data_IF_063116096900
#
_entry.id   IF_063116096900
#
_cell.length_a   1.000
_cell.length_b   1.000
_cell.length_c   1.000
_cell.angle_alpha   90.00
_cell.angle_beta   90.00
_cell.angle_gamma   90.00
#
_symmetry.space_group_name_H-M   'P 1'
#
loop_
_entity.id
_entity.type
_entity.pdbx_description
1 polymer ?
#
# COMPACT_ATOMS: atom_id res chain seq x y z
N UNK A 1 9.01 12.21 8.68
CA UNK A 1 8.34 12.28 7.24
C UNK A 1 7.71 12.71 6.76
N UNK A 2 7.10 14.40 6.67
CA UNK A 2 6.29 14.81 6.29
C UNK A 2 6.11 14.44 4.67
N UNK A 3 6.88 15.01 3.92
CA UNK A 3 6.71 14.70 2.48
C UNK A 3 7.00 13.10 1.94
N UNK A 4 7.45 12.53 3.00
CA UNK A 4 7.74 10.92 2.37
C UNK A 4 6.11 9.91 2.84
N UNK A 5 5.65 10.56 4.34
CA UNK A 5 4.45 9.46 4.58
C UNK A 5 3.34 10.01 5.34
N UNK A 6 3.10 11.48 4.56
CA UNK A 6 2.10 12.28 5.08
C UNK A 6 0.92 11.79 4.74
N UNK A 7 -0.41 12.44 5.62
CA UNK A 7 -2.02 11.51 5.00
C UNK A 7 -2.41 12.39 3.60
N UNK A 8 -1.53 13.19 3.03
CA UNK A 8 -2.14 14.34 2.13
C UNK A 8 -1.52 13.67 0.54
N UNK A 9 -2.61 14.42 -0.80
CA UNK A 9 -2.44 14.05 -2.10
C UNK A 9 -1.03 14.79 -2.06
N UNK A 10 0.15 14.28 -3.28
CA UNK A 10 0.78 14.76 -2.84
C UNK A 10 1.99 14.25 -2.02
N UNK A 11 1.98 13.65 -1.16
CA UNK A 11 2.85 13.00 -0.75
C UNK A 11 3.96 12.02 -1.16
N UNK A 12 4.68 10.97 -1.38
CA UNK A 12 5.40 9.87 -2.14
C UNK A 12 4.52 8.69 -1.55
N UNK A 13 4.17 8.09 -0.74
CA UNK A 13 3.34 7.32 0.04
C UNK A 13 1.84 7.24 -0.75
N UNK A 14 1.22 8.35 -0.45
CA UNK A 14 -0.19 8.44 -1.03
C UNK A 14 0.06 8.99 -2.45
N UNK A 15 1.34 8.98 -2.92
CA UNK A 15 1.38 9.15 -4.85
C UNK A 15 1.21 7.38 -5.26
N UNK A 16 1.94 6.79 -4.12
CA UNK A 16 2.39 5.55 -4.59
C UNK A 16 1.02 4.40 -4.40
N UNK A 17 0.42 4.92 -2.93
CA UNK A 17 -1.06 4.55 -3.42
C UNK A 17 -1.91 4.60 -4.04
N UNK A 18 -1.66 6.12 -4.92
CA UNK A 18 -2.88 6.32 -6.28
C UNK A 18 -2.29 5.03 -6.99
N UNK A 19 -1.25 5.23 -7.33
CA UNK A 19 -0.60 3.80 -8.86
C UNK A 19 -0.96 2.68 -7.86
N UNK A 20 -1.29 2.11 -6.73
CA UNK A 20 -1.80 0.51 -5.75
C UNK A 20 -3.35 0.64 -6.68
N UNK A 21 -3.80 1.70 -6.65
CA UNK A 21 -5.50 1.79 -6.56
C UNK A 21 -5.60 1.99 -8.23
N UNK A 22 -4.83 1.64 -9.03
CA UNK A 22 -5.12 2.49 -10.62
C UNK A 22 -5.69 4.15 -10.74
N UNK A 23 -5.38 4.73 -9.97
CA UNK A 23 -5.74 6.09 -9.92
C UNK A 23 -6.14 6.70 -8.43
N UNK A 24 -5.90 8.23 -8.30
CA UNK A 24 -6.34 9.10 -7.51
C UNK A 24 -8.26 8.74 -6.91
N UNK A 25 -8.51 8.60 -5.83
CA UNK A 25 -9.96 8.42 -5.27
C UNK A 25 -9.84 9.19 -3.85
N UNK A 26 -10.66 10.35 -3.77
CA UNK A 26 -10.51 10.77 -2.58
C UNK A 26 -11.60 10.31 -1.69
N UNK A 27 -12.10 9.05 -2.22
CA UNK A 27 -13.30 8.17 -1.30
C UNK A 27 -13.19 6.58 -1.97
N UNK A 28 -13.28 5.46 -1.34
CA UNK A 28 -13.17 4.53 -1.68
C UNK A 28 -13.97 4.06 -2.71
N UNK A 29 -13.77 4.03 -4.06
CA UNK A 29 -14.62 3.82 -5.23
C UNK A 29 -15.96 2.65 -5.17
N UNK A 30 -16.43 3.01 -5.99
CA UNK A 30 -17.61 1.27 -6.01
C UNK A 30 -16.81 0.03 -6.54
N UNK A 31 -15.62 0.22 -7.47
CA UNK A 31 -14.63 -0.34 -8.45
C UNK A 31 -13.71 0.19 -8.75
N UNK A 32 -12.68 -0.23 -8.28
CA UNK A 32 -11.28 0.05 -8.64
C UNK A 32 -11.17 -1.10 -10.18
N UNK A 33 -10.11 -0.04 -10.62
CA UNK A 33 -9.27 -0.68 -12.07
C UNK A 33 -8.98 -1.86 -11.71
N UNK A 34 -8.68 -2.86 -13.19
CA UNK A 34 -8.57 -3.78 -12.96
C UNK A 34 -6.71 -4.28 -12.47
N UNK A 35 -6.14 -3.19 -12.90
CA UNK A 35 -4.92 -3.23 -12.45
C UNK A 35 -4.52 -2.69 -11.05
N UNK A 36 -5.30 -2.38 -9.98
CA UNK A 36 -5.16 -1.79 -9.07
C UNK A 36 -4.72 -3.36 -8.25
N UNK A 37 -4.06 -3.25 -7.10
CA UNK A 37 -3.39 -3.86 -6.12
C UNK A 37 -4.18 -3.47 -5.23
N UNK A 38 -4.13 -2.74 -4.48
CA UNK A 38 -4.81 -2.28 -3.60
C UNK A 38 -6.22 -2.14 -3.42
N UNK A 39 -7.11 -2.48 -2.98
CA UNK A 39 -8.78 -2.06 -2.61
C UNK A 39 -9.22 -2.06 -1.50
N UNK A 40 -9.04 -1.02 -0.74
CA UNK A 40 -9.66 -0.57 0.20
C UNK A 40 -11.43 -0.86 0.70
N UNK A 41 -11.74 -1.41 1.05
CA UNK A 41 -13.61 -2.14 1.02
C UNK A 41 -14.26 -1.05 2.27
N UNK A 42 -13.49 -0.45 3.08
CA UNK A 42 -14.73 0.46 3.81
C UNK A 42 -14.97 1.93 3.64
N UNK A 43 -15.72 2.01 2.89
CA UNK A 43 -16.31 2.91 2.64
C UNK A 43 -16.70 4.58 3.25
N UNK A 44 -16.16 4.28 4.85
CA UNK A 44 -16.39 5.52 5.51
C UNK A 44 -15.23 6.24 5.44
N UNK A 45 -14.30 5.81 4.69
CA UNK A 45 -12.90 6.15 4.78
C UNK A 45 -12.93 7.28 3.84
N UNK A 46 -11.62 8.39 4.26
CA UNK A 46 -11.54 9.27 3.14
C UNK A 46 -9.98 8.63 2.69
N UNK A 47 -9.17 10.18 2.31
CA UNK A 47 -8.19 9.87 1.23
C UNK A 47 -7.27 9.81 2.49
N UNK A 48 -7.25 10.12 3.52
CA UNK A 48 -5.89 10.48 4.64
C UNK A 48 -6.03 8.59 5.30
N UNK A 49 -7.17 8.64 5.44
CA UNK A 49 -7.63 7.33 6.30
C UNK A 49 -6.77 5.79 5.16
N UNK A 50 -7.42 5.70 3.70
CA UNK A 50 -6.94 5.23 2.77
C UNK A 50 -5.04 5.17 2.78
N UNK A 51 -4.48 6.64 2.86
CA UNK A 51 -3.21 6.14 3.11
C UNK A 51 -2.59 6.07 4.47
N UNK A 52 -3.31 5.69 5.32
CA UNK A 52 -2.69 5.25 6.36
C UNK A 52 -2.61 3.59 6.14
N UNK A 53 -3.45 3.15 5.71
CA UNK A 53 -3.68 1.53 5.37
C UNK A 53 -2.80 1.40 3.99
N UNK A 54 -2.99 1.84 3.65
CA UNK A 54 -1.89 1.65 2.41
C UNK A 54 -0.68 1.33 2.76
N UNK A 55 -0.20 2.48 3.82
CA UNK A 55 1.04 2.48 4.60
C UNK A 55 1.39 1.16 5.67
N UNK A 56 0.36 0.81 6.13
CA UNK A 56 0.17 -0.40 6.97
C UNK A 56 0.56 -2.04 6.11
N UNK A 57 -0.01 -1.61 4.98
CA UNK A 57 -0.11 -2.71 4.29
C UNK A 57 1.04 -3.45 3.76
N UNK A 58 2.20 -2.10 3.20
CA UNK A 58 3.14 -1.95 2.61
C UNK A 58 3.96 -2.37 3.20
N UNK A 59 4.32 -1.28 4.66
CA UNK A 59 5.33 -1.70 5.43
C UNK A 59 5.34 -3.13 6.17
N UNK A 60 4.12 -3.75 6.80
CA UNK A 60 3.89 -4.90 7.38
C UNK A 60 4.47 -6.15 6.03
N UNK A 61 4.16 -6.06 5.01
CA UNK A 61 4.86 -6.85 3.87
C UNK A 61 5.89 -6.92 3.29
N UNK A 62 6.66 -5.39 3.52
CA UNK A 62 8.19 -5.21 3.33
C UNK A 62 9.05 -6.03 4.61
N UNK A 63 8.34 -6.17 5.43
CA UNK A 63 8.40 -6.56 6.59
C UNK A 63 8.08 -7.88 6.97
N UNK A 64 7.80 -8.57 6.21
CA UNK A 64 7.25 -10.61 6.48
C UNK A 64 6.35 -10.35 7.12
N UNK A 65 5.00 -9.48 8.14
CA UNK A 65 4.66 -9.54 8.66
C UNK A 65 3.19 -10.30 8.24
N UNK A 66 3.01 -9.98 6.96
CA UNK A 66 1.94 -10.80 6.26
C UNK A 66 1.82 -12.02 5.84
N UNK A 67 2.97 -12.97 6.11
CA UNK A 67 3.93 -14.11 5.13
C UNK A 67 2.88 -15.33 6.41
N UNK A 68 2.12 -15.49 7.19
CA UNK A 68 1.59 -16.26 8.32
C UNK A 68 0.55 -17.36 6.66
N UNK A 69 0.81 -18.55 7.21
CA UNK A 69 -0.04 -19.51 6.46
C UNK A 69 -1.73 -19.17 6.34
N UNK A 70 -2.00 -19.26 4.58
CA UNK A 70 -3.24 -18.69 4.91
C UNK A 70 -3.35 -17.21 4.30
N UNK A 71 -2.54 -16.29 4.88
CA UNK A 71 -2.83 -14.63 4.74
C UNK A 71 -3.10 -14.34 3.59
N UNK A 72 -2.34 -14.70 2.78
CA UNK A 72 -2.35 -14.35 1.13
C UNK A 72 -3.63 -14.71 0.53
N UNK A 73 -4.40 -15.63 0.54
CA UNK A 73 -6.04 -15.70 -0.05
C UNK A 73 -6.64 -15.12 1.19
N UNK A 74 -6.36 -14.67 2.59
CA UNK A 74 -7.46 -14.31 3.06
C UNK A 74 -7.71 -12.53 2.80
N UNK A 75 -6.38 -12.01 2.76
CA UNK A 75 -6.38 -10.78 1.85
C UNK A 75 -6.13 -10.14 0.20
N UNK A 76 -6.89 -11.17 -0.34
CA UNK A 76 -6.06 -11.47 -1.99
C UNK A 76 -7.27 -9.99 -1.93
N UNK A 77 -8.78 -9.68 -1.66
CA UNK A 77 -9.65 -9.39 -2.07
C UNK A 77 -8.99 -7.62 -2.06
N UNK A 78 -8.82 -6.86 -1.00
CA UNK A 78 -7.81 -5.94 -0.46
C UNK A 78 -6.55 -5.81 -0.72
N UNK A 79 -5.67 -6.63 -0.91
CA UNK A 79 -4.06 -6.30 -0.94
C UNK A 79 -3.63 -7.77 -1.81
N UNK A 80 -2.76 -7.21 -2.84
CA UNK A 80 -2.00 -8.82 -3.38
C UNK A 80 -0.71 -8.66 -3.25
N UNK A 81 -0.05 -7.68 -2.40
CA UNK A 81 1.49 -7.63 -2.41
C UNK A 81 1.85 -8.17 -1.38
N UNK A 82 1.22 -9.02 -0.29
CA UNK A 82 1.72 -9.55 0.75
C UNK A 82 2.84 -10.24 1.72
N UNK A 83 4.09 -9.67 0.80
CA UNK A 83 5.37 -10.08 1.43
C UNK A 83 6.32 -9.16 0.40
N UNK A 84 7.40 -9.15 0.68
CA UNK A 84 8.59 -8.10 0.29
C UNK A 84 9.08 -8.71 -1.09
N UNK A 85 8.96 -10.11 -1.16
CA UNK A 85 9.33 -10.54 -2.79
C UNK A 85 8.03 -9.89 -3.27
N UNK A 86 6.60 -9.76 -2.93
CA UNK A 86 5.82 -9.78 -4.21
C UNK A 86 6.06 -8.52 -4.62
N UNK A 87 6.17 -7.77 -3.62
CA UNK A 87 6.12 -5.76 -3.86
C UNK A 87 7.19 -6.01 -4.61
N UNK A 88 8.32 -6.36 -4.07
CA UNK A 88 9.38 -6.14 -5.00
C UNK A 88 9.32 -6.56 -6.60
N UNK A 89 8.58 -7.62 -6.97
CA UNK A 89 7.92 -7.96 -8.31
C UNK A 89 7.22 -7.13 -8.98
N UNK A 90 6.37 -7.35 -8.11
CA UNK A 90 5.03 -6.80 -8.56
C UNK A 90 5.01 -4.29 -8.74
N UNK A 91 5.57 -4.30 -7.58
CA UNK A 91 5.68 -2.52 -7.53
C UNK A 91 7.14 -2.20 -7.46
N UNK A 92 8.42 -2.56 -7.80
CA UNK A 92 9.64 -2.12 -7.66
C UNK A 92 9.95 -0.56 -7.50
N UNK A 93 9.14 0.21 -7.29
CA UNK A 93 8.79 1.68 -7.05
C UNK A 93 8.68 2.09 -5.45
N UNK A 94 7.79 0.87 -5.19
CA UNK A 94 7.50 1.22 -3.66
C UNK A 94 8.30 0.29 -2.88
N UNK A 95 9.16 -0.62 -3.28
CA UNK A 95 9.98 -1.76 -2.37
C UNK A 95 11.13 -0.45 -2.54
N UNK A 96 11.67 -0.04 -3.62
CA UNK A 96 12.56 1.35 -3.58
C UNK A 96 12.62 2.24 -2.35
N UNK A 97 11.51 3.12 -2.83
CA UNK A 97 10.63 3.80 -1.39
C UNK A 97 11.00 3.52 0.07
N UNK A 98 10.38 2.21 0.27
CA UNK A 98 10.40 1.73 1.90
C UNK A 98 11.63 1.17 2.00
N UNK A 99 12.89 0.88 1.41
CA UNK A 99 14.01 0.54 1.47
C UNK A 99 14.84 1.58 1.52
N UNK A 100 14.62 3.18 1.65
CA UNK A 100 15.28 4.03 1.76
C UNK A 100 16.07 3.72 3.27
N UNK A 101 17.19 3.81 3.17
CA UNK A 101 18.07 3.31 4.78
C UNK A 101 17.54 4.69 5.77
N UNK A 102 17.13 5.47 5.44
CA UNK A 102 16.93 7.26 6.30
C UNK A 102 15.53 6.86 7.20
N UNK A 103 14.66 5.75 6.06
CA UNK A 103 13.48 5.30 7.44
C UNK A 103 13.57 4.20 8.35
N UNK A 104 14.49 3.62 8.44
CA UNK A 104 14.71 2.71 9.25
C UNK A 104 14.07 1.30 8.71
N UNK A 105 12.95 1.16 7.88
CA UNK A 105 11.70 0.17 8.21
C UNK A 105 12.64 -1.12 8.10
N UNK A 106 13.49 -1.63 7.24
CA UNK A 106 14.03 -3.16 7.36
C UNK A 106 14.85 -3.06 7.73
N UNK A 107 14.91 -4.37 8.17
CA UNK A 107 16.56 -4.42 9.11
C UNK A 107 17.60 -4.51 8.17
#
# INVERSE_FOLDING_TARGET
>A
YPEDFGEYAGSRIADLMDIARGGRFARVPHRYPANAVYHYDDRSCDYACQVTEFTYWAITSMRGQQQMPGRAAEIDDEWQLNSRAAITAGFPELAAFLAQPAFALLP
#
